data_IF_789406838530
#
_entry.id   IF_789406838530
#
_cell.length_a   1.000
_cell.length_b   1.000
_cell.length_c   1.000
_cell.angle_alpha   90.00
_cell.angle_beta   90.00
_cell.angle_gamma   90.00
#
_symmetry.space_group_name_H-M   'P 1'
#
loop_
_entity.id
_entity.type
_entity.pdbx_description
1 polymer ?
#
# COMPACT_ATOMS: atom_id res chain seq x y z
N UNK A 1 8.33 14.23 -16.51
CA UNK A 1 7.12 14.45 -15.36
C UNK A 1 6.12 13.57 -14.60
N UNK A 2 6.86 13.08 -13.40
CA UNK A 2 6.39 12.16 -12.52
C UNK A 2 5.91 13.47 -11.81
N UNK A 3 6.61 14.50 -11.34
CA UNK A 3 6.43 15.63 -9.67
C UNK A 3 5.27 16.20 -10.77
N UNK A 4 5.30 16.12 -11.64
CA UNK A 4 4.15 17.22 -12.40
C UNK A 4 3.07 16.32 -12.32
N UNK A 5 2.63 15.09 -12.74
CA UNK A 5 1.43 14.63 -12.47
C UNK A 5 1.56 14.66 -11.27
N UNK A 6 1.69 14.10 -10.56
CA UNK A 6 1.52 13.88 -9.04
C UNK A 6 0.90 15.37 -8.28
N UNK A 7 1.26 16.41 -8.76
CA UNK A 7 0.85 17.63 -8.47
C UNK A 7 -0.30 18.19 -8.70
N UNK A 8 -0.65 18.16 -10.07
CA UNK A 8 -1.82 18.56 -10.97
C UNK A 8 -3.31 17.70 -11.10
N UNK A 9 -3.48 16.24 -10.13
CA UNK A 9 -4.47 15.34 -10.59
C UNK A 9 -5.06 15.30 -9.15
N UNK A 10 -6.62 15.26 -9.47
CA UNK A 10 -7.56 15.03 -7.99
C UNK A 10 -6.87 13.57 -7.25
N UNK A 11 -6.75 12.50 -7.86
CA UNK A 11 -6.40 11.22 -7.34
C UNK A 11 -4.86 10.99 -7.99
N UNK A 12 -4.34 10.19 -6.90
CA UNK A 12 -2.72 9.44 -7.46
C UNK A 12 -3.40 7.90 -6.70
N UNK A 13 -2.87 7.02 -7.64
CA UNK A 13 -3.33 5.34 -7.51
C UNK A 13 -1.93 5.16 -7.93
N UNK A 14 -1.24 4.28 -6.88
CA UNK A 14 0.12 3.33 -6.87
C UNK A 14 -0.25 1.88 -7.45
N UNK A 15 0.09 1.49 -7.82
CA UNK A 15 0.13 -0.08 -8.20
C UNK A 15 1.87 -0.51 -8.55
N UNK A 16 2.15 -1.43 -7.25
CA UNK A 16 3.05 -2.31 -7.63
C UNK A 16 3.23 -3.20 -7.05
N UNK A 17 4.04 -4.19 -6.97
CA UNK A 17 4.08 -5.55 -5.83
C UNK A 17 4.68 -5.12 -4.39
N UNK A 18 3.88 -5.56 -3.60
CA UNK A 18 4.15 -5.44 -1.94
C UNK A 18 5.58 -5.30 -1.79
N UNK A 19 6.38 -6.20 -1.85
CA UNK A 19 7.31 -6.49 -1.29
C UNK A 19 8.56 -6.62 -2.59
N UNK A 20 9.81 -6.14 -2.34
CA UNK A 20 10.86 -5.70 -3.24
C UNK A 20 11.69 -7.32 -3.07
N UNK A 21 11.55 -8.05 -4.19
CA UNK A 21 12.33 -9.58 -4.43
C UNK A 21 13.51 -9.22 -4.94
N UNK A 22 14.39 -9.66 -3.92
CA UNK A 22 16.14 -9.39 -4.09
C UNK A 22 16.32 -11.09 -4.94
N UNK A 23 17.79 -11.10 -5.62
CA UNK A 23 18.03 -11.94 -6.10
C UNK A 23 18.79 -13.47 -5.53
N UNK A 24 18.49 -12.89 -4.26
CA UNK A 24 19.02 -13.87 -3.54
C UNK A 24 17.42 -14.70 -2.79
N UNK A 25 16.07 -14.58 -3.10
CA UNK A 25 15.43 -14.78 -2.56
C UNK A 25 14.84 -13.82 -1.60
N UNK A 26 15.51 -12.69 -0.84
CA UNK A 26 14.79 -12.29 0.07
C UNK A 26 13.68 -11.01 -0.38
N UNK A 27 12.95 -10.88 0.76
CA UNK A 27 11.80 -9.64 0.39
C UNK A 27 11.99 -8.66 1.53
N UNK A 28 11.90 -7.32 1.08
CA UNK A 28 12.28 -6.13 1.66
C UNK A 28 10.64 -5.56 1.48
N UNK A 29 10.18 -5.00 2.41
CA UNK A 29 8.55 -4.91 2.19
C UNK A 29 8.99 -3.21 2.04
N UNK A 30 7.84 -2.85 1.36
CA UNK A 30 8.05 -1.43 0.55
C UNK A 30 7.36 -0.26 0.80
N UNK A 31 6.13 -0.57 1.92
CA UNK A 31 5.03 0.16 2.41
C UNK A 31 5.90 0.25 3.71
N UNK A 32 6.74 1.23 3.82
CA UNK A 32 7.51 1.46 5.15
C UNK A 32 6.90 2.69 6.11
N UNK A 33 7.54 3.08 7.27
CA UNK A 33 7.00 4.17 7.96
C UNK A 33 7.64 5.73 7.52
N UNK A 34 8.53 5.45 6.84
CA UNK A 34 9.05 6.42 6.00
C UNK A 34 9.99 6.19 5.04
N UNK A 35 9.64 6.74 4.13
CA UNK A 35 10.65 6.49 2.32
C UNK A 35 11.58 6.50 2.88
N UNK A 36 12.80 5.90 2.23
CA UNK A 36 14.15 6.05 2.36
C UNK A 36 15.18 6.28 1.08
N UNK A 37 14.11 6.12 -0.18
CA UNK A 37 14.47 6.91 -1.47
C UNK A 37 13.85 8.29 -1.58
N UNK A 38 14.45 8.58 -2.44
CA UNK A 38 14.29 10.30 -2.54
C UNK A 38 12.60 10.86 -3.20
N UNK A 39 11.44 11.68 -2.61
CA UNK A 39 10.89 11.45 -2.88
C UNK A 39 10.45 11.70 -3.87
N UNK A 40 9.34 11.49 -4.49
CA UNK A 40 8.72 12.18 -6.03
C UNK A 40 7.55 13.38 -5.29
N UNK A 41 6.63 12.59 -4.50
CA UNK A 41 6.30 14.07 -3.54
C UNK A 41 5.43 13.69 -2.36
N UNK A 42 5.20 14.75 -1.29
CA UNK A 42 4.71 14.42 -0.10
C UNK A 42 3.16 14.57 0.24
N UNK A 43 2.70 13.71 0.19
CA UNK A 43 1.24 13.31 0.61
C UNK A 43 0.37 13.45 -0.57
N UNK A 44 0.52 13.34 -1.57
CA UNK A 44 0.60 13.18 -3.07
C UNK A 44 -0.65 11.75 -3.53
N UNK A 45 -0.49 10.45 -2.68
CA UNK A 45 -0.91 9.33 -2.93
C UNK A 45 -2.74 9.17 -2.04
N UNK A 46 -3.36 8.65 -3.10
CA UNK A 46 -4.45 8.35 -2.43
C UNK A 46 -5.04 6.71 -2.39
N UNK A 47 -4.31 6.08 -3.07
CA UNK A 47 -4.50 4.76 -3.12
C UNK A 47 -3.48 4.00 -3.26
N UNK A 48 -3.03 2.77 -2.35
CA UNK A 48 -1.85 1.82 -3.68
C UNK A 48 -2.56 0.54 -3.14
N UNK A 49 -2.25 -0.28 -4.43
CA UNK A 49 -3.14 -1.78 -5.05
C UNK A 49 -1.64 -2.58 -4.92
N UNK A 50 -1.88 -3.83 -4.18
CA UNK A 50 -0.29 -4.57 -4.69
C UNK A 50 -1.27 -5.98 -4.88
N UNK A 51 0.12 -7.10 -5.30
CA UNK A 51 -0.87 -8.04 -5.81
C UNK A 51 -1.24 -8.62 -4.33
N UNK A 52 -1.02 -8.50 -2.54
CA UNK A 52 -2.03 -8.63 -1.43
C UNK A 52 -2.97 -8.30 -0.86
N UNK A 53 -3.20 -6.77 -1.51
CA UNK A 53 -4.36 -5.91 -1.05
C UNK A 53 -4.53 -4.25 -1.39
N UNK A 54 -5.42 -3.83 -0.89
CA UNK A 54 -5.47 -2.51 -1.53
C UNK A 54 -5.35 -1.98 -0.07
N UNK A 55 -5.05 -0.72 -0.27
CA UNK A 55 -4.59 0.45 0.54
C UNK A 55 -5.42 1.58 0.31
N UNK A 56 -6.30 2.44 1.35
CA UNK A 56 -6.59 3.82 1.08
C UNK A 56 -5.55 4.54 2.08
N UNK A 57 -4.96 5.83 1.50
CA UNK A 57 -3.88 6.67 1.82
C UNK A 57 -4.97 8.33 2.38
N UNK A 58 -5.09 8.33 3.64
CA UNK A 58 -5.29 9.52 4.16
C UNK A 58 -4.18 10.65 4.36
N UNK A 59 -4.22 11.32 3.15
CA UNK A 59 -2.63 12.34 2.76
C UNK A 59 -3.02 13.51 3.59
N UNK A 60 -3.99 13.99 4.13
CA UNK A 60 -4.23 15.06 5.18
C UNK A 60 -3.29 14.31 6.62
N UNK A 61 -3.24 13.38 6.92
CA UNK A 61 -2.36 13.38 8.41
C UNK A 61 -3.55 12.57 9.51
N UNK A 62 -4.62 12.21 9.13
CA UNK A 62 -5.63 11.71 10.00
C UNK A 62 -5.31 10.38 9.96
N UNK A 63 -6.07 9.39 8.87
CA UNK A 63 -6.15 7.65 9.70
C UNK A 63 -5.10 7.38 9.46
N UNK A 64 -3.89 7.40 8.64
CA UNK A 64 -3.10 7.12 7.66
C UNK A 64 -3.31 6.07 6.66
N UNK A 65 -2.71 5.18 6.60
CA UNK A 65 -3.10 4.22 5.88
C UNK A 65 -3.85 2.96 6.13
N UNK A 66 -4.97 2.50 5.74
CA UNK A 66 -5.88 2.19 5.41
C UNK A 66 -6.38 1.04 5.09
N UNK A 67 -6.33 -0.32 5.28
CA UNK A 67 -6.45 -1.85 4.35
C UNK A 67 -7.76 -2.01 4.37
N UNK A 68 -8.25 -1.64 2.79
CA UNK A 68 -9.67 -1.97 3.22
C UNK A 68 -10.02 -3.42 1.62
N UNK A 69 -9.39 -3.81 1.05
CA UNK A 69 -9.45 -5.22 0.41
C UNK A 69 -8.11 -5.52 0.49
N UNK A 70 -8.35 -7.40 0.20
CA UNK A 70 -7.20 -8.52 0.62
C UNK A 70 -7.21 -9.24 -0.84
N UNK A 71 -6.43 -9.64 -1.41
CA UNK A 71 -6.54 -10.29 -2.69
C UNK A 71 -6.84 -11.70 -1.85
N UNK A 72 -7.26 -12.62 -2.96
CA UNK A 72 -7.72 -14.04 -2.94
C UNK A 72 -6.43 -15.08 -1.91
N UNK A 73 -7.13 -15.74 -1.04
CA UNK A 73 -6.45 -16.09 0.07
C UNK A 73 -5.21 -15.72 1.00
N UNK A 74 -5.44 -14.16 0.94
CA UNK A 74 -4.23 -13.25 1.36
C UNK A 74 -5.42 -13.26 2.78
N UNK A 75 -4.27 -12.78 3.84
CA UNK A 75 -4.76 -12.91 5.16
C UNK A 75 -3.70 -11.43 5.56
N UNK A 76 -4.77 -11.12 6.88
CA UNK A 76 -4.46 -10.09 7.51
C UNK A 76 -2.92 -10.19 7.86
N UNK A 77 -3.01 -10.75 8.84
CA UNK A 77 -1.73 -11.32 9.22
C UNK A 77 -0.19 -11.46 8.15
N UNK A 78 -0.52 -12.06 6.90
CA UNK A 78 0.40 -12.37 5.94
C UNK A 78 0.73 -10.63 5.49
N UNK A 79 -0.18 -10.01 5.83
CA UNK A 79 0.06 -8.29 5.17
C UNK A 79 0.82 -7.58 6.21
N UNK A 80 0.10 -7.92 7.54
CA UNK A 80 1.17 -7.06 8.75
C UNK A 80 3.00 -7.71 8.65
N UNK A 81 2.62 -9.07 8.15
CA UNK A 81 4.52 -9.19 8.21
C UNK A 81 5.40 -8.41 6.68
N UNK A 82 4.55 -8.51 6.12
CA UNK A 82 5.10 -7.90 4.57
C UNK A 82 5.02 -6.30 4.69
N UNK A 83 4.55 -5.69 5.65
CA UNK A 83 4.35 -4.17 5.49
C UNK A 83 5.05 -3.78 7.11
N UNK A 84 5.50 -2.77 6.38
CA UNK A 84 6.50 -2.23 7.73
C UNK A 84 6.20 -0.96 8.35
N UNK A 85 5.08 -0.16 7.61
CA UNK A 85 4.18 0.84 8.00
C UNK A 85 3.15 0.07 9.03
N UNK A 86 2.75 1.36 10.06
CA UNK A 86 1.17 0.89 10.23
C UNK A 86 0.06 1.14 9.56
N UNK A 87 -1.13 0.14 10.15
CA UNK A 87 -2.26 0.58 9.07
C UNK A 87 -3.39 0.14 9.95
N UNK A 88 -4.42 0.53 9.83
CA UNK A 88 -6.05 0.17 10.08
C UNK A 88 -5.95 -1.14 9.30
N UNK A 89 -7.18 -1.68 9.63
CA UNK A 89 -7.84 -2.65 8.88
C UNK A 89 -9.67 -2.70 8.85
N UNK A 90 -9.90 -2.00 7.77
CA UNK A 90 -11.25 -1.15 7.26
C UNK A 90 -11.81 -2.89 6.52
N UNK A 91 -11.96 -3.64 6.20
CA UNK A 91 -11.79 -4.75 5.23
C UNK A 91 -13.60 -4.38 4.77
N UNK A 92 -13.94 -4.17 3.75
CA UNK A 92 -15.28 -4.41 3.23
C UNK A 92 -15.65 -5.93 3.12
N UNK A 93 -16.63 -6.48 3.76
CA UNK A 93 -17.33 -7.70 3.64
C UNK A 93 -17.53 -8.14 2.53
N UNK A 94 -16.69 -8.22 1.45
CA UNK A 94 -16.28 -9.12 0.42
C UNK A 94 -15.52 -10.19 0.43
N UNK A 95 -15.27 -10.79 1.48
CA UNK A 95 -14.78 -12.13 1.41
C UNK A 95 -15.49 -13.20 1.37
N UNK A 96 -15.19 -13.60 -0.08
CA UNK A 96 -16.13 -14.84 -0.28
C UNK A 96 -14.81 -15.54 0.75
N UNK A 97 -15.47 -16.27 1.52
CA UNK A 97 -14.69 -17.77 1.87
C UNK A 97 -14.73 -18.92 1.12
N UNK A 98 -13.62 -18.91 0.29
CA UNK A 98 -12.66 -19.85 -0.38
C UNK A 98 -12.16 -21.11 0.51
N UNK A 99 -13.16 -21.75 0.97
CA UNK A 99 -13.38 -23.01 1.96
C UNK A 99 -12.89 -24.06 0.56
#
# INVERSE_FOLDING_TARGET
>A
GAMDLVAGVKRVVVVMEHVAKAKDGSEDPKLLKECNLPLTGTGVVDLVITDLGVFSIDKKGGSGMTLIELADGVTVDEIKAKTAADFKVALNGGQSDAA
#
